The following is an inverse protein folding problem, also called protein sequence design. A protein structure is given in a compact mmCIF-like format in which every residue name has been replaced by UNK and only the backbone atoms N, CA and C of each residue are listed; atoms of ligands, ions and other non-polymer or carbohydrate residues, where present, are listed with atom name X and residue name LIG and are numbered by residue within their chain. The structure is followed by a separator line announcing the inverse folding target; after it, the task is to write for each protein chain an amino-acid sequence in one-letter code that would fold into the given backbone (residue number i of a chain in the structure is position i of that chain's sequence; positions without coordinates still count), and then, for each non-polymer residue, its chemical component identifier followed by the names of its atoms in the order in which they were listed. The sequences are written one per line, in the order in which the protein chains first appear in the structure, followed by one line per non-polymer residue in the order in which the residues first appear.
data_IF_247197624380
#
_entry.id   IF_247197624380
#
_cell.length_a   1.000
_cell.length_b   1.000
_cell.length_c   1.000
_cell.angle_alpha   90.00
_cell.angle_beta   90.00
_cell.angle_gamma   90.00
#
_symmetry.space_group_name_H-M   'P 1'
#
loop_
_entity.id
_entity.type
_entity.pdbx_description
1 polymer ?
#
# COMPACT_ATOMS: atom_id res chain seq x y z
N UNK A 1 0.25 8.58 -12.36
CA UNK A 1 0.61 8.06 -10.83
C UNK A 1 -0.77 8.37 -9.95
N UNK A 2 -2.09 9.24 -10.34
CA UNK A 2 -2.83 9.17 -9.28
C UNK A 2 -3.91 8.41 -9.99
N UNK A 3 -3.80 7.73 -10.98
CA UNK A 3 -4.58 6.61 -11.83
C UNK A 3 -4.37 5.34 -11.16
N UNK A 4 -2.94 4.97 -10.82
CA UNK A 4 -3.28 3.89 -10.54
C UNK A 4 -3.04 3.62 -9.15
N UNK A 5 -2.57 4.31 -8.48
CA UNK A 5 -2.83 4.89 -7.03
C UNK A 5 -4.41 4.25 -6.87
N UNK A 6 -5.17 5.10 -7.50
CA UNK A 6 -6.55 5.07 -7.20
C UNK A 6 -7.23 4.00 -7.29
N UNK A 7 -6.91 3.22 -8.47
CA UNK A 7 -7.29 1.67 -9.34
C UNK A 7 -7.24 0.50 -7.79
N UNK A 8 -5.48 0.64 -7.22
CA UNK A 8 -5.33 -0.25 -6.38
C UNK A 8 -5.76 0.05 -4.85
N UNK A 9 -5.76 1.42 -4.76
CA UNK A 9 -6.88 1.89 -3.59
C UNK A 9 -8.30 0.90 -3.71
N UNK A 10 -9.03 1.14 -5.04
CA UNK A 10 -10.44 0.48 -5.08
C UNK A 10 -10.30 -1.12 -4.85
N UNK A 11 -8.98 -1.72 -5.37
CA UNK A 11 -8.74 -3.26 -5.40
C UNK A 11 -8.52 -3.52 -3.63
N UNK A 12 -8.36 -2.50 -3.23
CA UNK A 12 -7.76 -3.07 -1.69
C UNK A 12 -9.04 -2.65 -0.67
N UNK A 13 -10.05 -2.14 -0.87
CA UNK A 13 -11.13 -1.84 -0.44
C UNK A 13 -12.57 -2.70 -0.51
N UNK A 14 -11.97 -3.70 -1.91
CA UNK A 14 -12.45 -4.71 -2.41
C UNK A 14 -12.18 -5.92 -1.24
N UNK A 15 -10.91 -5.87 -1.17
CA UNK A 15 -10.30 -6.81 -0.23
C UNK A 15 -10.48 -6.72 1.40
N UNK A 16 -10.89 -6.05 1.57
CA UNK A 16 -10.94 -4.86 2.93
C UNK A 16 -12.07 -4.27 3.15
N UNK A 17 -13.19 -4.61 3.15
CA UNK A 17 -14.61 -3.47 2.73
C UNK A 17 -14.89 -2.67 4.06
N UNK A 18 -13.91 -3.06 5.31
CA UNK A 18 -13.95 -2.19 6.60
C UNK A 18 -12.84 -1.03 6.42
N UNK A 19 -11.82 -0.88 5.19
CA UNK A 19 -11.33 0.55 5.38
C UNK A 19 -12.12 1.40 4.72
N UNK A 20 -11.65 2.90 5.12
CA UNK A 20 -12.18 3.74 4.36
C UNK A 20 -11.52 4.45 3.21
N UNK A 21 -11.89 5.00 2.47
CA UNK A 21 -11.51 4.80 1.31
C UNK A 21 -10.03 5.84 1.31
N UNK A 22 -9.94 7.27 2.12
CA UNK A 22 -8.56 7.38 2.77
C UNK A 22 -7.67 6.38 3.12
N UNK A 23 -8.01 5.50 4.41
CA UNK A 23 -7.35 4.50 4.52
C UNK A 23 -6.27 3.46 3.26
N UNK A 24 -7.45 3.48 2.63
CA UNK A 24 -7.11 2.50 1.52
C UNK A 24 -6.07 3.27 0.41
N UNK A 25 -6.20 4.46 0.43
CA UNK A 25 -5.16 5.01 -0.35
C UNK A 25 -3.96 5.44 0.29
N UNK A 26 -4.12 5.39 1.50
CA UNK A 26 -3.10 5.72 2.27
C UNK A 26 -1.92 4.37 2.29
N UNK A 27 -2.68 3.25 2.14
CA UNK A 27 -1.84 2.62 2.41
C UNK A 27 -1.16 1.94 1.26
N UNK A 28 -1.81 1.87 -0.14
CA UNK A 28 -1.13 2.14 -1.59
C UNK A 28 -0.18 3.17 -1.54
N UNK A 29 -0.22 4.38 -1.36
CA UNK A 29 0.78 5.50 -1.64
C UNK A 29 2.08 4.70 -0.50
N UNK A 30 1.41 4.69 0.52
CA UNK A 30 3.13 4.18 1.41
C UNK A 30 3.50 3.22 0.89
N UNK A 31 3.10 1.95 0.37
CA UNK A 31 3.31 0.82 -0.36
C UNK A 31 4.70 1.30 -1.55
N UNK A 32 3.40 1.63 -2.59
CA UNK A 32 3.88 2.66 -3.41
C UNK A 32 5.41 3.10 -3.46
N UNK A 33 5.65 4.23 -2.61
CA UNK A 33 6.77 4.41 -2.31
C UNK A 33 7.65 3.55 -1.70
N UNK A 34 7.27 2.89 -0.94
CA UNK A 34 8.24 1.91 -0.25
C UNK A 34 8.59 1.18 -1.26
N UNK A 35 8.16 0.32 -2.08
CA UNK A 35 8.37 -0.08 -3.66
C UNK A 35 9.39 0.65 -3.92
N UNK A 36 9.35 1.82 -4.51
CA UNK A 36 9.62 2.56 -5.40
C UNK A 36 11.14 2.80 -4.77
N UNK A 37 11.40 3.18 -3.53
CA UNK A 37 12.46 3.54 -2.73
C UNK A 37 13.49 2.48 -2.70
N UNK A 38 13.22 1.43 -2.61
CA UNK A 38 13.49 -0.51 -2.66
C UNK A 38 14.33 -0.78 -3.76
N UNK A 39 13.74 0.02 -5.30
CA UNK A 39 13.90 -0.36 -6.14
C UNK A 39 15.22 0.19 -6.52
N UNK A 40 14.72 1.82 -5.93
CA UNK A 40 15.95 2.89 -6.31
C UNK A 40 17.20 2.37 -5.88
N UNK A 41 17.00 1.86 -4.80
CA UNK A 41 18.04 1.50 -4.20
C UNK A 41 18.81 0.47 -4.55
N UNK A 42 18.44 -0.71 -4.74
CA UNK A 42 18.77 -1.69 -5.58
C UNK A 42 19.67 -0.91 -7.21
N UNK A 43 19.27 -0.40 -7.41
CA UNK A 43 19.80 0.54 -8.76
C UNK A 43 18.91 0.21 -10.03
N UNK A 44 17.52 -0.30 -9.88
CA UNK A 44 16.60 -0.88 -10.81
C UNK A 44 15.75 0.61 -10.75
N UNK A 45 16.18 1.70 -11.07
CA UNK A 45 14.91 2.65 -11.19
C UNK A 45 14.13 2.69 -12.24
N UNK A 46 14.47 2.06 -13.38
CA UNK A 46 13.57 2.94 -14.71
C UNK A 46 12.80 0.96 -14.67
N UNK A 47 12.20 0.55 -14.05
CA UNK A 47 11.20 -0.77 -14.52
C UNK A 47 9.81 -0.27 -14.61
N UNK A 48 9.61 1.16 -14.25
CA UNK A 48 8.11 1.55 -14.48
C UNK A 48 7.13 1.44 -13.41
N UNK A 49 6.07 1.85 -13.64
CA UNK A 49 5.00 2.35 -13.32
C UNK A 49 4.35 0.69 -13.51
N UNK A 50 4.11 0.17 -14.06
CA UNK A 50 3.52 -1.14 -14.37
C UNK A 50 4.28 -2.27 -13.45
N UNK A 51 5.50 -1.98 -13.29
CA UNK A 51 6.24 -3.23 -12.30
C UNK A 51 5.43 -3.16 -10.87
N UNK A 52 5.82 -1.64 -10.88
CA UNK A 52 5.34 -0.94 -9.19
C UNK A 52 4.00 -1.32 -8.95
N UNK A 53 2.99 -1.29 -9.85
CA UNK A 53 1.42 -1.51 -9.93
C UNK A 53 1.63 -3.42 -9.60
N UNK A 54 2.22 -4.26 -10.40
CA UNK A 54 1.97 -5.36 -10.44
C UNK A 54 2.88 -6.13 -9.12
N UNK A 55 3.83 -5.47 -8.28
CA UNK A 55 3.84 -5.49 -6.74
C UNK A 55 3.00 -4.98 -5.71
N UNK A 56 2.27 -4.02 -5.67
CA UNK A 56 1.57 -3.37 -5.15
C UNK A 56 0.10 -4.36 -5.17
N UNK A 57 -0.13 -4.91 -6.43
CA UNK A 57 -1.76 -5.57 -6.59
C UNK A 57 -1.08 -6.74 -5.91
N UNK A 58 0.16 -7.27 -6.24
CA UNK A 58 0.31 -8.74 -5.77
C UNK A 58 0.60 -9.00 -3.56
N UNK A 59 0.65 -7.73 -3.37
CA UNK A 59 0.40 -7.64 -1.95
C UNK A 59 -1.03 -7.70 -1.92
N UNK A 60 -1.42 -6.43 -2.13
CA UNK A 60 -2.99 -6.49 -2.17
C UNK A 60 -3.66 -7.61 -1.79
N UNK A 61 -3.31 -8.45 -2.98
CA UNK A 61 -3.99 -9.87 -2.80
C UNK A 61 -3.36 -10.98 -1.95
N UNK A 62 -2.18 -10.60 -1.56
CA UNK A 62 -2.19 -11.32 -0.40
C UNK A 62 -2.09 -11.19 1.62
N UNK A 63 -2.14 -9.89 1.32
CA UNK A 63 -2.20 -8.78 2.68
C UNK A 63 -3.45 -7.53 2.79
N UNK A 64 -4.33 -7.90 1.80
CA UNK A 64 -5.40 -7.08 1.89
C UNK A 64 -6.24 -6.95 2.67
N UNK A 65 -6.70 -8.09 3.00
CA UNK A 65 -7.62 -8.86 3.98
C UNK A 65 -7.17 -9.12 5.35
N UNK A 66 -5.98 -8.81 5.78
CA UNK A 66 -4.98 -9.29 6.87
C UNK A 66 -4.02 -7.96 7.06
N UNK A 67 -4.43 -7.12 7.18
CA UNK A 67 -3.21 -5.81 7.53
C UNK A 67 -3.04 -5.47 8.83
N UNK A 68 -4.01 -5.89 9.66
CA UNK A 68 -3.88 -6.01 11.17
C UNK A 68 -2.34 -6.72 11.35
N UNK A 69 -2.47 -8.06 11.06
CA UNK A 69 -1.34 -8.63 11.17
C UNK A 69 0.15 -8.28 10.23
N UNK A 70 -0.47 -7.75 9.40
CA UNK A 70 0.90 -7.18 8.88
C UNK A 70 1.54 -6.47 9.05
N UNK A 71 0.93 -5.03 9.53
CA UNK A 71 0.80 -3.77 10.59
C UNK A 71 2.03 -4.88 11.70
N UNK A 72 1.41 -5.81 12.73
CA UNK A 72 2.08 -6.13 13.40
C UNK A 72 3.46 -6.66 13.09
N UNK A 73 3.45 -7.08 12.42
CA UNK A 73 4.72 -7.76 11.65
C UNK A 73 5.86 -6.72 11.09
N UNK A 74 5.20 -5.54 10.62
CA UNK A 74 6.35 -4.80 10.05
C UNK A 74 5.45 -2.85 10.73
N UNK A 75 6.48 -2.66 11.88
CA UNK A 75 6.02 -2.00 12.68
C UNK A 75 5.65 -0.54 12.13
N UNK A 76 6.52 0.20 10.88
CA UNK A 76 6.23 1.17 10.43
C UNK A 76 5.24 0.96 9.49
N UNK A 77 4.06 0.36 9.48
CA UNK A 77 3.05 0.32 9.20
C UNK A 77 2.02 0.58 10.21
N UNK A 78 2.34 -0.28 11.08
CA UNK A 78 1.58 -0.27 12.73
C UNK A 78 1.21 1.18 12.78
N UNK A 79 2.26 2.20 13.06
CA UNK A 79 2.62 3.46 13.13
C UNK A 79 1.57 4.03 12.18
N UNK A 80 1.72 3.66 10.83
CA UNK A 80 0.56 4.50 9.58
C UNK A 80 -1.02 4.03 10.52
N UNK A 81 -1.26 2.95 10.57
CA UNK A 81 -2.81 2.31 10.59
C UNK A 81 -3.18 3.45 12.21
N UNK A 82 -2.69 3.60 13.14
CA UNK A 82 -2.69 3.95 14.58
C UNK A 82 -2.94 5.75 14.13
N UNK A 83 -1.99 6.18 13.10
CA UNK A 83 -1.81 7.53 13.18
C UNK A 83 -3.13 7.53 12.38
N UNK A 84 -3.63 7.05 11.63
CA UNK A 84 -5.13 7.44 10.91
C UNK A 84 -6.63 7.40 11.58
N UNK A 85 -6.04 7.31 12.88
CA UNK A 85 -6.87 6.51 13.78
C UNK A 85 -6.70 7.69 14.81
N UNK A 86 -5.99 8.06 14.95
CA UNK A 86 -5.53 9.33 15.79
C UNK A 86 -5.87 10.43 15.74
N UNK A 87 -5.80 10.61 14.34
CA UNK A 87 -5.90 12.03 13.59
C UNK A 87 -7.35 12.77 13.41
N UNK A 88 -7.54 12.99 14.37
CA UNK A 88 -8.70 13.86 14.28
C UNK A 88 -8.90 15.39 15.07
#
# INVERSE_FOLDING_TARGET
MHKEIEKLADELLAKNPSLTTLEARSWVELLWEDFESTRAKAGRKYEGVEVTMKIVRHWIEQYGDKLDDFAERYPKYKKMVNGNNITH
#
